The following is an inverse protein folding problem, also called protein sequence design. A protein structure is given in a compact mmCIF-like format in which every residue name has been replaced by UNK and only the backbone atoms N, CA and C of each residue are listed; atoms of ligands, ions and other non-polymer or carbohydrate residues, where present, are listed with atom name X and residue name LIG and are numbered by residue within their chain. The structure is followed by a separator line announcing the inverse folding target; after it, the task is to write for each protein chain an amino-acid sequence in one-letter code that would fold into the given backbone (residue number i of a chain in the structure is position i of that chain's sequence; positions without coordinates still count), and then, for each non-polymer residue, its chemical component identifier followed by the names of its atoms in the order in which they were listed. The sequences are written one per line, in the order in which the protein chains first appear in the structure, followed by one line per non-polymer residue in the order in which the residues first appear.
data_IF_037872005191
#
_entry.id   IF_037872005191
#
_cell.length_a   1.000
_cell.length_b   1.000
_cell.length_c   1.000
_cell.angle_alpha   90.00
_cell.angle_beta   90.00
_cell.angle_gamma   90.00
#
_symmetry.space_group_name_H-M   'P 1'
#
loop_
_entity.id
_entity.type
_entity.pdbx_description
1 polymer ?
#
# COMPACT_ATOMS: atom_id res chain seq x y z
N UNK A 1 54.56 -40.56 -29.60
CA UNK A 1 54.02 -41.14 -29.77
C UNK A 1 53.56 -42.38 -29.16
N UNK A 2 52.18 -43.14 -30.26
CA UNK A 2 51.23 -44.17 -29.34
C UNK A 2 52.50 -45.57 -29.66
N UNK A 3 51.89 -46.16 -28.51
CA UNK A 3 50.04 -47.08 -29.15
C UNK A 3 49.74 -48.27 -28.01
N UNK A 4 48.33 -48.09 -28.57
CA UNK A 4 47.36 -49.04 -28.07
C UNK A 4 46.73 -50.03 -27.02
N UNK A 5 45.83 -49.48 -26.85
CA UNK A 5 44.40 -50.39 -27.10
C UNK A 5 44.58 -52.00 -27.00
N UNK A 6 43.33 -52.52 -26.25
CA UNK A 6 42.36 -53.80 -26.12
C UNK A 6 41.69 -53.71 -25.27
N UNK A 7 40.68 -53.87 -25.81
CA UNK A 7 39.10 -54.83 -26.20
C UNK A 7 38.91 -55.70 -25.26
N UNK A 8 37.26 -55.47 -25.08
CA UNK A 8 36.68 -56.71 -24.15
C UNK A 8 36.32 -57.82 -24.48
N UNK A 9 35.58 -58.98 -23.23
CA UNK A 9 33.87 -59.51 -23.96
C UNK A 9 33.13 -60.05 -22.50
N UNK A 10 31.89 -60.15 -22.84
CA UNK A 10 30.86 -59.78 -23.59
C UNK A 10 29.12 -60.03 -23.06
N UNK A 11 28.16 -59.58 -23.45
CA UNK A 11 26.96 -59.28 -23.02
C UNK A 11 25.97 -61.25 -22.62
N UNK A 12 24.90 -60.84 -21.74
CA UNK A 12 23.95 -61.87 -21.51
C UNK A 12 23.46 -61.42 -20.70
N UNK A 13 21.65 -60.92 -20.50
CA UNK A 13 20.94 -61.44 -21.61
C UNK A 13 19.14 -60.42 -21.13
N UNK A 14 18.83 -60.41 -21.64
CA UNK A 14 16.90 -59.76 -21.82
C UNK A 14 16.17 -60.43 -21.03
N UNK A 15 15.40 -60.10 -20.30
CA UNK A 15 13.84 -60.04 -19.95
C UNK A 15 13.20 -58.96 -19.95
N UNK A 16 12.13 -58.72 -20.64
CA UNK A 16 11.42 -57.47 -19.93
C UNK A 16 9.78 -57.79 -19.42
N UNK A 17 9.53 -56.59 -18.57
CA UNK A 17 8.12 -56.61 -17.65
C UNK A 17 8.04 -55.25 -17.38
N UNK A 18 6.71 -55.02 -18.34
CA UNK A 18 6.11 -53.90 -18.33
C UNK A 18 5.35 -53.32 -17.50
N UNK A 19 4.69 -52.28 -16.95
CA UNK A 19 3.93 -51.41 -16.61
C UNK A 19 3.92 -50.67 -15.37
N UNK A 20 3.68 -49.40 -15.66
CA UNK A 20 2.79 -48.21 -14.92
C UNK A 20 3.16 -47.79 -13.44
N UNK A 21 4.36 -47.41 -13.24
CA UNK A 21 4.69 -46.06 -11.89
C UNK A 21 4.33 -44.85 -11.79
N UNK A 22 3.17 -44.24 -11.83
CA UNK A 22 2.84 -43.17 -11.84
C UNK A 22 4.05 -41.63 -11.96
N UNK A 23 3.74 -41.18 -13.01
CA UNK A 23 4.90 -39.71 -12.95
C UNK A 23 4.44 -38.88 -11.86
N UNK A 24 4.14 -39.22 -10.77
CA UNK A 24 4.00 -38.39 -9.89
C UNK A 24 5.18 -36.85 -9.61
N UNK A 25 6.13 -36.83 -10.32
CA UNK A 25 6.84 -35.63 -10.64
C UNK A 25 5.59 -34.21 -9.96
N UNK A 26 4.92 -33.93 -9.10
CA UNK A 26 4.76 -32.54 -8.82
C UNK A 26 5.94 -31.90 -9.06
N UNK A 27 5.97 -31.05 -10.49
CA UNK A 27 7.11 -30.52 -10.39
C UNK A 27 6.32 -29.26 -9.16
N UNK A 28 7.15 -28.83 -9.00
CA UNK A 28 7.46 -27.65 -7.82
C UNK A 28 7.20 -26.71 -8.28
N UNK A 29 6.44 -25.45 -8.53
CA UNK A 29 6.42 -24.72 -9.37
C UNK A 29 7.61 -23.37 -8.86
N UNK A 30 8.53 -23.43 -10.14
CA UNK A 30 9.57 -22.83 -10.05
C UNK A 30 8.49 -21.28 -9.66
N UNK A 31 9.06 -20.39 -8.53
CA UNK A 31 8.91 -18.99 -8.41
C UNK A 31 9.04 -18.35 -9.73
N UNK A 32 8.02 -18.14 -10.85
CA UNK A 32 7.93 -17.80 -12.02
C UNK A 32 7.49 -16.47 -12.25
N UNK A 33 6.81 -15.91 -11.13
CA UNK A 33 5.70 -15.13 -11.02
C UNK A 33 6.06 -13.15 -11.13
N UNK A 34 7.12 -13.00 -11.93
CA UNK A 34 7.09 -11.71 -12.22
C UNK A 34 8.16 -10.72 -12.82
N UNK A 35 8.61 -10.60 -14.29
CA UNK A 35 9.42 -10.15 -14.66
C UNK A 35 8.95 -8.83 -14.80
N UNK A 36 8.51 -8.00 -13.71
CA UNK A 36 8.03 -6.37 -13.64
C UNK A 36 9.12 -5.64 -13.28
N UNK A 37 9.83 -4.96 -14.83
CA UNK A 37 10.67 -3.84 -14.27
C UNK A 37 10.23 -3.21 -15.83
N UNK A 38 9.05 -2.36 -15.50
CA UNK A 38 8.35 -0.96 -16.30
C UNK A 38 9.61 -0.08 -16.48
N UNK A 39 10.61 -0.35 -15.87
CA UNK A 39 11.42 1.11 -16.29
C UNK A 39 12.62 0.98 -15.42
N UNK A 40 14.03 1.37 -16.05
CA UNK A 40 15.43 1.35 -15.34
C UNK A 40 15.10 2.58 -14.49
N UNK A 41 15.33 2.15 -13.07
CA UNK A 41 15.28 2.77 -11.75
C UNK A 41 15.72 4.46 -12.21
N UNK A 42 17.24 4.78 -12.26
CA UNK A 42 18.42 5.58 -13.03
C UNK A 42 17.01 6.24 -14.11
N UNK A 43 16.08 6.41 -14.88
CA UNK A 43 15.49 7.11 -15.78
C UNK A 43 14.59 8.15 -15.10
N UNK A 44 14.40 7.18 -13.54
CA UNK A 44 12.77 8.12 -12.96
C UNK A 44 13.15 9.69 -12.26
N UNK A 45 12.49 10.13 -12.21
CA UNK A 45 12.26 11.46 -11.17
C UNK A 45 11.30 11.10 -9.71
N UNK A 46 12.15 10.47 -9.23
CA UNK A 46 11.30 9.87 -7.65
C UNK A 46 12.25 11.11 -6.76
N UNK A 47 11.46 11.82 -5.87
CA UNK A 47 11.76 12.67 -4.83
C UNK A 47 10.89 12.22 -3.66
N UNK A 48 11.71 12.49 -2.09
CA UNK A 48 11.42 12.18 -1.02
C UNK A 48 11.14 13.76 -0.27
N UNK A 49 10.67 14.00 0.81
CA UNK A 49 10.40 15.18 1.27
C UNK A 49 12.05 15.76 1.57
N UNK A 50 13.07 15.51 1.54
CA UNK A 50 14.70 15.64 1.74
C UNK A 50 15.35 15.96 0.39
N UNK A 51 14.76 15.47 -0.55
CA UNK A 51 15.56 15.37 -1.77
C UNK A 51 14.93 14.04 -2.68
N UNK A 52 16.34 14.06 -4.31
CA UNK A 52 15.93 13.01 -4.89
C UNK A 52 15.91 11.56 -4.14
N UNK A 53 15.43 10.44 -4.03
CA UNK A 53 15.11 9.06 -3.66
C UNK A 53 16.73 8.65 -3.67
N UNK A 54 16.99 7.46 -3.51
CA UNK A 54 18.41 6.66 -3.63
C UNK A 54 17.95 5.57 -5.26
N UNK A 55 18.37 5.79 -6.82
CA UNK A 55 17.66 4.96 -7.28
C UNK A 55 18.04 3.43 -7.55
N UNK A 56 19.28 3.28 -6.58
CA UNK A 56 20.04 1.80 -6.75
C UNK A 56 18.86 1.37 -5.57
N UNK A 57 18.45 1.76 -4.47
CA UNK A 57 17.41 1.45 -3.66
C UNK A 57 16.11 1.40 -4.26
N UNK A 58 15.56 1.64 -5.09
CA UNK A 58 14.35 1.45 -5.28
C UNK A 58 14.76 -0.27 -6.30
N UNK A 59 13.02 -1.24 -6.34
CA UNK A 59 12.83 -2.49 -7.10
C UNK A 59 11.50 -2.42 -7.30
N UNK A 60 11.04 -3.10 -7.81
CA UNK A 60 8.96 -3.30 -7.76
C UNK A 60 8.46 -4.34 -7.14
N UNK A 61 7.12 -3.78 -7.11
CA UNK A 61 6.10 -4.43 -6.72
C UNK A 61 5.65 -5.27 -8.06
N UNK A 62 5.60 -6.83 -7.77
CA UNK A 62 5.45 -7.62 -8.29
C UNK A 62 3.66 -7.88 -8.23
N UNK A 63 3.27 -8.08 -9.61
CA UNK A 63 1.91 -8.06 -10.11
C UNK A 63 0.96 -9.75 -9.86
N UNK A 64 0.05 -9.72 -9.81
CA UNK A 64 -0.60 -10.90 -9.49
C UNK A 64 -2.27 -10.52 -10.13
N UNK A 65 -2.51 -11.42 -10.93
CA UNK A 65 -3.59 -11.69 -11.83
C UNK A 65 -4.59 -12.47 -10.82
N UNK A 66 -5.50 -12.19 -10.99
CA UNK A 66 -6.76 -12.51 -10.37
C UNK A 66 -7.05 -13.79 -10.56
N UNK A 67 -6.55 -14.34 -11.65
CA UNK A 67 -6.76 -16.24 -11.88
C UNK A 67 -5.15 -17.03 -11.51
N UNK A 68 -4.66 -15.95 -10.40
CA UNK A 68 -3.80 -16.64 -10.06
C UNK A 68 -3.99 -17.50 -8.63
N UNK A 69 -3.66 -18.79 -8.70
CA UNK A 69 -4.18 -20.19 -7.90
C UNK A 69 -3.99 -19.28 -6.10
N UNK A 70 -4.87 -19.50 -5.37
CA UNK A 70 -5.33 -19.32 -3.84
C UNK A 70 -3.92 -19.59 -2.63
N UNK A 71 -3.39 -20.63 -3.05
CA UNK A 71 -2.39 -21.14 -2.75
C UNK A 71 -0.59 -20.06 -3.06
N UNK A 72 -0.88 -19.79 -4.26
CA UNK A 72 0.09 -19.08 -4.80
C UNK A 72 0.03 -17.62 -4.04
N UNK A 73 -1.03 -17.07 -4.12
CA UNK A 73 -1.37 -15.64 -3.48
C UNK A 73 -1.14 -15.67 -1.97
N UNK A 74 -1.45 -16.81 -1.17
CA UNK A 74 -1.05 -17.05 -0.07
C UNK A 74 0.65 -17.26 0.51
N UNK A 75 1.44 -17.98 -0.34
CA UNK A 75 2.70 -17.47 -0.38
C UNK A 75 3.34 -16.29 -0.71
N UNK A 76 3.09 -15.65 -2.07
CA UNK A 76 3.62 -14.33 -2.00
C UNK A 76 3.32 -13.41 -0.88
N UNK A 77 2.22 -13.50 -0.46
CA UNK A 77 2.02 -12.40 0.41
C UNK A 77 2.28 -12.92 2.36
N UNK A 78 2.72 -14.57 2.61
CA UNK A 78 3.27 -14.56 3.28
C UNK A 78 5.01 -13.80 3.33
N UNK A 79 5.48 -14.43 2.48
CA UNK A 79 7.26 -14.14 1.84
C UNK A 79 7.46 -12.18 1.47
N UNK A 80 6.70 -12.01 1.37
CA UNK A 80 6.53 -10.49 0.77
C UNK A 80 5.78 -9.41 1.87
N UNK A 81 4.58 -9.78 2.58
CA UNK A 81 3.98 -9.32 3.52
C UNK A 81 2.76 -8.20 2.39
N UNK A 82 2.63 -8.90 1.37
CA UNK A 82 1.93 -7.86 0.35
C UNK A 82 1.72 -8.44 -0.51
N UNK A 83 0.15 -8.48 -1.10
CA UNK A 83 -0.39 -9.27 -2.94
C UNK A 83 -0.78 -7.75 -3.80
N UNK A 84 0.12 -7.65 -4.51
CA UNK A 84 -0.58 -6.53 -5.31
C UNK A 84 -1.15 -7.35 -6.75
N UNK A 85 -2.66 -7.08 -6.36
CA UNK A 85 -3.91 -7.21 -7.37
C UNK A 85 -4.21 -6.71 -8.47
N UNK A 86 -3.96 -7.11 -9.81
CA UNK A 86 -4.06 -5.88 -11.20
C UNK A 86 -5.85 -6.13 -11.07
N UNK A 87 -6.74 -5.52 -11.80
CA UNK A 87 -8.08 -5.29 -11.64
C UNK A 87 -8.95 -5.80 -10.83
N UNK A 88 -8.42 -6.15 -9.41
CA UNK A 88 -9.83 -6.61 -8.19
C UNK A 88 -10.69 -5.76 -8.47
N UNK A 89 -11.17 -4.70 -8.42
CA UNK A 89 -12.45 -4.27 -8.61
C UNK A 89 -12.65 -3.57 -10.62
N UNK A 90 -13.62 -3.44 -10.79
CA UNK A 90 -13.89 -2.71 -12.06
C UNK A 90 -13.26 -1.41 -12.09
N UNK A 91 -12.79 -0.84 -13.56
CA UNK A 91 -11.65 -0.32 -13.51
C UNK A 91 -13.00 1.21 -13.36
N UNK A 92 -13.90 1.38 -14.22
CA UNK A 92 -15.13 2.00 -14.08
C UNK A 92 -15.58 2.37 -13.14
N UNK A 93 -15.65 1.64 -12.16
CA UNK A 93 -16.05 1.58 -10.66
C UNK A 93 -14.78 3.05 -9.95
N UNK A 94 -14.38 2.70 -9.73
CA UNK A 94 -12.82 3.00 -9.35
C UNK A 94 -12.89 4.70 -10.29
N UNK A 95 -13.05 4.87 -11.79
CA UNK A 95 -13.00 5.86 -12.13
C UNK A 95 -14.00 7.36 -11.80
N UNK A 96 -15.67 6.41 -11.70
CA UNK A 96 -16.48 7.06 -11.07
C UNK A 96 -16.61 7.64 -9.63
N UNK A 97 -16.00 6.91 -8.81
CA UNK A 97 -15.59 7.15 -7.32
C UNK A 97 -14.53 8.48 -7.93
N UNK A 98 -13.28 8.39 -8.76
CA UNK A 98 -12.66 9.48 -9.16
C UNK A 98 -13.32 10.72 -9.69
N UNK A 99 -14.06 10.57 -10.65
CA UNK A 99 -15.10 11.85 -11.19
C UNK A 99 -15.64 12.45 -9.82
N UNK A 100 -16.54 11.81 -9.00
CA UNK A 100 -17.59 12.28 -8.11
C UNK A 100 -16.51 12.91 -6.96
N UNK A 101 -15.45 12.61 -6.56
CA UNK A 101 -14.55 12.98 -5.46
C UNK A 101 -13.99 14.56 -6.04
N UNK A 102 -13.63 14.14 -7.01
CA UNK A 102 -12.70 15.80 -7.83
C UNK A 102 -14.26 16.96 -8.17
N UNK A 103 -15.65 16.32 -8.35
CA UNK A 103 -16.49 17.39 -8.64
C UNK A 103 -17.25 17.69 -7.26
N UNK A 104 -17.31 16.59 -6.43
CA UNK A 104 -16.41 16.90 -4.90
C UNK A 104 -16.57 18.19 -3.80
N UNK A 105 -14.70 17.93 -4.48
CA UNK A 105 -13.57 18.88 -4.17
C UNK A 105 -13.55 20.16 -5.13
N UNK A 106 -14.40 20.36 -6.27
CA UNK A 106 -14.05 21.71 -6.91
C UNK A 106 -13.87 22.72 -6.50
N UNK A 107 -15.15 23.00 -5.31
CA UNK A 107 -15.30 23.79 -4.74
C UNK A 107 -14.11 24.75 -3.83
N UNK A 108 -13.39 23.88 -4.00
CA UNK A 108 -11.77 24.14 -2.70
C UNK A 108 -11.06 25.10 -3.68
N UNK A 109 -11.14 25.01 -4.95
CA UNK A 109 -10.32 25.36 -6.02
C UNK A 109 -9.19 24.66 -6.38
N UNK A 110 -9.49 23.14 -5.80
CA UNK A 110 -8.24 21.91 -6.34
C UNK A 110 -7.73 21.62 -7.74
N UNK A 111 -8.75 22.19 -8.29
CA UNK A 111 -9.09 21.58 -9.93
C UNK A 111 -8.83 22.96 -10.69
N UNK A 112 -7.98 22.23 -11.40
CA UNK A 112 -7.95 23.28 -12.88
C UNK A 112 -8.93 23.31 -13.52
N UNK A 113 -9.46 24.96 -13.69
CA UNK A 113 -11.15 25.09 -14.13
C UNK A 113 -11.08 24.82 -15.50
N UNK A 114 -12.04 24.03 -16.46
CA UNK A 114 -12.53 23.64 -17.50
C UNK A 114 -12.03 22.13 -18.16
N UNK A 115 -11.14 21.75 -16.79
CA UNK A 115 -11.34 20.02 -17.06
C UNK A 115 -11.71 19.53 -16.72
N UNK A 116 -12.09 18.17 -17.16
CA UNK A 116 -12.67 16.64 -16.99
C UNK A 116 -12.52 16.20 -15.43
N UNK A 117 -13.65 16.21 -14.34
CA UNK A 117 -13.08 16.38 -12.88
C UNK A 117 -12.22 14.68 -12.92
N UNK A 118 -12.31 13.90 -14.01
CA UNK A 118 -11.97 12.69 -13.45
C UNK A 118 -10.65 12.78 -13.89
N UNK A 119 -9.80 13.51 -14.60
CA UNK A 119 -8.10 13.84 -15.01
C UNK A 119 -7.62 14.23 -13.89
N UNK A 120 -8.64 15.18 -12.77
CA UNK A 120 -7.81 15.41 -11.57
C UNK A 120 -6.56 16.15 -11.37
N UNK A 121 -6.73 17.38 -12.43
CA UNK A 121 -5.73 17.87 -12.80
C UNK A 121 -5.55 19.00 -12.10
N UNK A 122 -4.54 19.54 -11.34
CA UNK A 122 -4.29 20.25 -10.24
C UNK A 122 -4.36 21.71 -10.56
N UNK A 123 -5.31 22.70 -9.83
CA UNK A 123 -5.16 23.82 -10.12
C UNK A 123 -3.76 24.95 -10.48
N UNK A 124 -2.60 24.41 -9.85
CA UNK A 124 -1.29 24.76 -9.89
C UNK A 124 -1.53 26.28 -8.70
N UNK A 125 -2.09 25.85 -7.86
CA UNK A 125 -2.18 26.95 -6.54
C UNK A 125 -1.38 26.15 -5.37
N UNK A 126 -0.83 27.19 -4.65
CA UNK A 126 -0.20 26.81 -3.34
C UNK A 126 -0.45 25.52 -2.71
N UNK A 127 0.30 24.88 -3.15
CA UNK A 127 0.20 23.30 -2.87
C UNK A 127 -0.09 23.07 -0.97
N UNK A 128 0.79 24.14 -0.30
CA UNK A 128 0.44 24.33 1.23
C UNK A 128 -0.96 24.25 1.37
N UNK A 129 -2.03 25.08 0.70
CA UNK A 129 -2.99 24.76 1.06
C UNK A 129 -4.14 23.95 1.04
N UNK A 130 -3.68 22.76 0.73
CA UNK A 130 -4.03 21.69 0.91
C UNK A 130 -3.40 20.68 1.44
N UNK A 131 -3.32 20.59 2.23
CA UNK A 131 -2.81 20.03 3.26
C UNK A 131 -3.77 19.57 4.29
N UNK A 132 -3.46 17.93 4.48
CA UNK A 132 -4.83 17.50 5.59
C UNK A 132 -4.50 18.31 6.89
N UNK A 133 -5.76 18.44 7.47
CA UNK A 133 -5.25 18.70 9.01
C UNK A 133 -4.34 18.00 10.26
N UNK A 134 -3.20 18.75 10.61
CA UNK A 134 -2.34 18.68 11.46
C UNK A 134 -1.45 19.75 11.45
N UNK A 135 -0.11 19.34 12.32
CA UNK A 135 0.80 19.90 12.90
C UNK A 135 1.57 20.92 11.59
N UNK A 136 1.50 20.61 9.96
CA UNK A 136 2.10 21.47 9.24
C UNK A 136 1.12 22.80 8.62
N UNK A 137 -0.51 22.67 9.20
CA UNK A 137 -0.89 23.45 8.55
C UNK A 137 -0.25 24.74 9.32
N UNK A 138 -0.60 24.82 10.69
CA UNK A 138 0.06 25.42 11.82
C UNK A 138 1.68 25.70 11.46
N UNK A 139 2.66 25.54 10.69
CA UNK A 139 3.58 25.94 11.01
C UNK A 139 3.64 26.12 9.27
N UNK A 140 2.97 26.38 8.81
CA UNK A 140 2.64 27.00 7.22
C UNK A 140 1.95 28.31 7.72
N UNK A 141 1.68 28.72 8.54
CA UNK A 141 0.54 29.92 9.06
C UNK A 141 -0.82 30.10 8.44
N UNK A 142 -1.84 28.65 8.28
CA UNK A 142 -2.77 28.32 7.40
C UNK A 142 -4.14 28.60 8.35
N UNK A 143 -3.49 29.15 9.49
CA UNK A 143 -4.41 29.31 10.93
C UNK A 143 -5.82 30.40 10.17
N UNK A 144 -7.00 30.00 10.11
CA UNK A 144 -8.34 31.01 9.85
C UNK A 144 -7.52 31.37 8.09
N UNK A 145 -7.07 30.34 7.21
CA UNK A 145 -7.41 30.79 6.08
C UNK A 145 -8.78 30.37 5.50
N UNK A 146 -9.49 31.12 4.69
CA UNK A 146 -10.65 30.77 4.55
C UNK A 146 -10.34 29.28 2.91
N UNK A 147 -9.05 29.53 2.43
CA UNK A 147 -9.12 28.75 0.92
C UNK A 147 -9.16 27.00 1.17
N UNK A 148 -8.12 27.40 2.44
CA UNK A 148 -7.27 26.02 2.95
C UNK A 148 -8.59 25.10 4.12
N UNK A 149 -9.23 26.23 4.96
CA UNK A 149 -10.20 25.67 5.16
C UNK A 149 -11.62 25.52 4.67
N UNK A 150 -11.79 25.86 3.19
CA UNK A 150 -12.50 25.10 2.87
C UNK A 150 -12.14 23.23 1.97
N UNK A 151 -11.16 23.69 1.94
CA UNK A 151 -10.62 22.03 1.81
C UNK A 151 -10.45 21.37 2.45
N UNK A 152 -10.15 21.79 3.72
CA UNK A 152 -9.87 20.86 4.69
C UNK A 152 -11.69 20.29 5.35
N UNK A 153 -12.50 21.42 5.23
CA UNK A 153 -13.92 20.39 5.37
C UNK A 153 -14.47 19.86 4.75
N UNK A 154 -14.38 20.18 3.02
CA UNK A 154 -14.68 19.20 1.97
C UNK A 154 -13.68 17.90 2.05
N UNK A 155 -12.39 17.66 2.24
CA UNK A 155 -11.22 16.40 2.22
C UNK A 155 -12.17 15.81 3.84
N UNK A 156 -12.58 16.39 4.88
CA UNK A 156 -12.92 15.56 5.94
C UNK A 156 -14.22 15.10 5.51
N UNK A 157 -15.38 15.62 5.54
CA UNK A 157 -16.78 15.25 4.77
C UNK A 157 -16.24 14.15 3.80
N UNK A 158 -15.68 14.70 2.62
CA UNK A 158 -15.28 13.32 2.37
C UNK A 158 -15.61 12.04 2.37
N UNK A 159 -14.80 11.60 3.30
CA UNK A 159 -14.78 10.20 3.85
C UNK A 159 -16.14 9.72 4.53
N UNK A 160 -17.68 10.55 4.40
CA UNK A 160 -18.94 9.86 4.41
C UNK A 160 -19.68 10.42 3.42
N UNK A 161 -19.07 10.83 2.64
CA UNK A 161 -19.79 11.65 1.06
C UNK A 161 -20.47 10.63 0.74
N UNK A 162 -21.68 9.96 -0.10
CA UNK A 162 -22.51 8.47 -0.58
C UNK A 162 -21.76 8.19 -1.58
N UNK A 163 -20.88 8.74 -2.55
CA UNK A 163 -20.29 8.73 -3.71
C UNK A 163 -18.96 7.53 -3.11
N UNK A 164 -18.25 7.86 -2.27
CA UNK A 164 -17.37 7.40 -1.60
C UNK A 164 -17.15 6.25 -0.50
N UNK A 165 -18.58 6.02 -0.06
CA UNK A 165 -19.49 5.06 0.80
C UNK A 165 -19.75 4.09 0.28
N UNK A 166 -20.34 4.34 -0.83
CA UNK A 166 -21.03 3.35 -2.14
C UNK A 166 -19.89 2.16 -2.47
N UNK A 167 -18.02 3.07 -2.72
CA UNK A 167 -17.64 2.95 -3.56
C UNK A 167 -16.70 1.86 -2.40
N UNK A 168 -16.98 2.37 -1.17
CA UNK A 168 -16.11 1.23 -0.04
C UNK A 168 -17.13 -0.15 0.30
N UNK A 169 -17.97 -0.26 -0.34
CA UNK A 169 -19.13 -0.88 -0.04
C UNK A 169 -18.99 -2.10 -1.50
N UNK A 170 -18.06 -1.66 -2.05
CA UNK A 170 -17.58 -2.54 -3.72
C UNK A 170 -17.42 -4.20 -3.61
N UNK A 171 -18.75 -4.87 -4.10
CA UNK A 171 -18.56 -6.18 -4.05
C UNK A 171 -17.30 -7.25 -4.15
N UNK A 172 -16.80 -7.05 -5.25
CA UNK A 172 -15.38 -7.66 -5.85
C UNK A 172 -14.85 -7.29 -4.86
N UNK A 173 -14.64 -6.38 -4.20
CA UNK A 173 -13.00 -6.03 -3.62
C UNK A 173 -13.64 -7.27 -2.04
N UNK A 174 -14.98 -7.12 -1.67
CA UNK A 174 -15.28 -7.95 -0.17
C UNK A 174 -15.22 -9.24 -0.67
N UNK A 175 -15.31 -9.81 -1.61
CA UNK A 175 -15.48 -11.20 -2.41
C UNK A 175 -13.96 -11.59 -2.70
N UNK A 176 -13.45 -10.73 -2.97
CA UNK A 176 -11.68 -11.48 -3.17
C UNK A 176 -10.78 -11.24 -1.65
N UNK A 177 -11.51 -10.47 -0.49
CA UNK A 177 -11.06 -10.09 0.50
C UNK A 177 -11.53 -11.66 1.46
N UNK A 178 -12.34 -12.13 1.41
CA UNK A 178 -13.31 -13.46 1.92
C UNK A 178 -12.70 -14.03 0.84
N UNK A 179 -12.50 -14.47 -0.07
CA UNK A 179 -12.16 -15.74 -0.93
C UNK A 179 -10.54 -15.78 -0.41
N UNK A 180 -9.59 -15.13 -0.32
CA UNK A 180 -8.55 -14.50 -0.17
C UNK A 180 -8.02 -15.03 1.61
N UNK A 181 -9.06 -14.44 2.38
CA UNK A 181 -8.66 -14.70 3.79
C UNK A 181 -9.52 -16.13 4.67
N UNK A 182 -10.51 -16.36 3.45
CA UNK A 182 -11.47 -17.68 4.14
C UNK A 182 -12.43 -17.06 5.37
N UNK A 183 -12.18 -15.77 5.57
CA UNK A 183 -13.36 -14.84 6.64
C UNK A 183 -14.90 -14.97 5.42
N UNK A 184 -16.30 -15.43 5.99
CA UNK A 184 -17.04 -15.88 5.97
C UNK A 184 -17.52 -14.41 5.59
N UNK A 185 -17.61 -13.23 6.71
CA UNK A 185 -18.31 -12.45 6.40
C UNK A 185 -17.01 -10.63 7.24
N UNK A 186 -16.13 -10.78 6.10
CA UNK A 186 -14.81 -9.97 6.54
C UNK A 186 -15.25 -8.57 6.91
N UNK A 187 -15.39 -8.16 8.07
CA UNK A 187 -15.68 -6.34 8.63
C UNK A 187 -14.61 -5.30 7.99
N UNK A 188 -15.57 -4.84 7.34
CA UNK A 188 -14.39 -3.25 6.85
C UNK A 188 -14.45 -2.75 8.19
N UNK A 189 -12.94 -1.64 8.35
CA UNK A 189 -13.31 -0.73 9.44
C UNK A 189 -13.92 0.31 8.87
N UNK A 190 -14.83 0.94 9.96
CA UNK A 190 -15.24 2.37 9.09
C UNK A 190 -14.76 3.89 8.83
N UNK A 191 -13.48 3.63 10.26
CA UNK A 191 -12.04 5.03 9.70
C UNK A 191 -11.37 4.28 8.14
N UNK A 192 -11.49 5.32 7.69
CA UNK A 192 -10.52 4.95 6.13
C UNK A 192 -9.66 6.08 5.88
N UNK A 193 -8.93 6.03 5.50
CA UNK A 193 -7.81 6.85 5.00
C UNK A 193 -8.14 7.71 3.45
N UNK A 194 -8.81 8.72 3.11
CA UNK A 194 -8.90 9.19 1.51
C UNK A 194 -8.15 10.05 1.59
N UNK A 195 -7.35 9.91 0.55
CA UNK A 195 -6.05 10.95 0.31
C UNK A 195 -6.11 11.88 -0.99
N UNK A 196 -6.10 12.40 -1.04
CA UNK A 196 -5.61 13.54 -2.75
C UNK A 196 -4.04 14.13 -1.97
N UNK A 197 -3.10 13.85 -3.01
CA UNK A 197 -1.81 14.11 -3.31
C UNK A 197 -1.79 15.02 -4.21
N UNK A 198 -1.57 16.54 -4.29
CA UNK A 198 -1.61 17.07 -5.25
C UNK A 198 0.50 17.28 -5.52
N UNK A 199 0.82 17.87 -6.67
CA UNK A 199 2.73 17.98 -7.05
C UNK A 199 3.12 18.59 -6.54
N UNK A 200 4.10 18.00 -6.31
CA UNK A 200 4.70 18.51 -4.59
C UNK A 200 4.52 18.49 -3.41
N UNK A 201 3.40 17.76 -3.01
CA UNK A 201 3.43 18.07 -1.68
C UNK A 201 3.71 17.41 -0.68
N UNK A 202 3.76 17.27 0.54
CA UNK A 202 3.82 15.94 1.55
C UNK A 202 3.79 14.97 0.94
N UNK A 203 4.89 14.01 1.48
CA UNK A 203 4.47 12.91 1.01
C UNK A 203 3.91 11.46 2.69
N UNK A 204 3.47 10.31 2.78
CA UNK A 204 3.30 9.23 3.54
C UNK A 204 4.52 9.30 3.82
N UNK A 205 4.45 9.69 5.38
CA UNK A 205 6.03 8.98 6.22
C UNK A 205 5.99 7.51 6.40
N UNK A 206 7.22 6.90 6.53
CA UNK A 206 7.43 5.79 7.14
C UNK A 206 6.80 5.15 7.88
N UNK A 207 6.09 4.36 8.07
CA UNK A 207 4.94 3.91 9.11
C UNK A 207 4.77 2.35 8.44
N UNK A 208 4.06 1.92 9.49
CA UNK A 208 3.14 0.19 9.41
C UNK A 208 2.05 0.65 10.15
N UNK A 209 0.79 -0.35 9.58
CA UNK A 209 -0.73 -0.02 10.18
C UNK A 209 -0.56 -0.15 11.44
N UNK A 210 -0.15 -1.14 11.95
CA UNK A 210 -0.64 -1.84 13.11
C UNK A 210 0.48 -0.77 14.50
N UNK A 211 0.61 0.16 14.70
CA UNK A 211 1.00 1.12 15.18
C UNK A 211 -0.18 1.86 15.93
N UNK A 212 -0.71 2.03 14.75
CA UNK A 212 -2.21 2.65 14.92
C UNK A 212 -3.57 1.79 15.35
N UNK A 213 -3.18 0.27 15.54
CA UNK A 213 -4.67 -0.21 15.46
C UNK A 213 -4.28 -1.39 17.13
N UNK A 214 -3.55 -0.73 17.50
CA UNK A 214 -2.79 -1.12 19.05
C UNK A 214 -3.63 -1.93 20.12
N UNK A 215 -5.15 -1.40 19.33
CA UNK A 215 -5.74 -2.05 20.63
C UNK A 215 -6.54 -3.17 20.09
N UNK A 216 -6.19 -3.92 19.22
CA UNK A 216 -6.42 -5.27 18.31
C UNK A 216 -5.19 -5.99 18.11
N UNK A 217 -4.94 -7.13 18.14
CA UNK A 217 -4.32 -7.86 17.60
C UNK A 217 -4.22 -7.66 16.12
N UNK A 218 -2.73 -7.88 15.70
CA UNK A 218 -2.02 -7.80 14.42
C UNK A 218 -2.15 -8.54 13.50
N UNK A 219 -4.17 -8.57 13.35
CA UNK A 219 -4.59 -9.04 12.05
C UNK A 219 -5.64 -8.87 10.96
N UNK A 220 -5.35 -8.01 11.11
CA UNK A 220 -6.27 -6.86 9.89
C UNK A 220 -5.49 -7.01 8.57
N UNK A 221 -6.38 -7.23 7.46
CA UNK A 221 -5.84 -7.02 6.31
C UNK A 221 -6.06 -5.36 5.10
N UNK A 222 -5.36 -4.57 5.28
CA UNK A 222 -4.89 -3.79 4.88
C UNK A 222 -5.17 -3.70 3.13
N UNK A 223 -6.25 -3.10 2.34
CA UNK A 223 -6.58 -2.78 1.01
C UNK A 223 -5.86 -1.51 0.74
N UNK A 224 -4.97 -1.19 -0.01
CA UNK A 224 -4.63 0.14 -0.66
C UNK A 224 -5.41 0.33 -1.97
N UNK A 225 -6.27 1.10 -2.24
CA UNK A 225 -6.83 1.08 -3.67
C UNK A 225 -6.88 2.66 -4.25
N UNK A 226 -5.89 2.57 -5.57
CA UNK A 226 -5.53 4.16 -6.22
C UNK A 226 -6.64 4.35 -7.20
N UNK A 227 -7.55 5.19 -6.64
CA UNK A 227 -8.80 5.88 -7.20
C UNK A 227 -8.41 6.63 -8.44
N UNK A 228 -8.36 5.87 -9.53
CA UNK A 228 -7.45 6.40 -10.62
C UNK A 228 -5.81 5.87 -10.97
N UNK A 229 -5.58 5.70 -12.29
CA UNK A 229 -4.32 5.41 -12.78
C UNK A 229 -3.22 6.21 -11.76
N UNK A 230 -2.06 6.01 -11.74
CA UNK A 230 -0.72 6.78 -10.95
C UNK A 230 0.43 5.83 -11.85
N UNK A 231 1.59 7.05 -12.49
CA UNK A 231 2.73 6.43 -12.64
C UNK A 231 3.64 6.05 -11.66
N UNK A 232 4.90 5.70 -12.53
CA UNK A 232 5.88 5.64 -11.44
C UNK A 232 6.22 7.08 -10.61
N UNK A 233 6.34 8.07 -11.27
CA UNK A 233 6.98 8.90 -10.45
C UNK A 233 5.09 10.15 -10.17
N UNK A 234 4.04 9.39 -10.25
CA UNK A 234 3.09 9.75 -9.72
C UNK A 234 2.86 9.80 -7.63
N UNK A 235 3.96 9.34 -7.43
CA UNK A 235 4.33 8.75 -5.80
C UNK A 235 3.38 8.10 -5.66
N UNK A 236 2.91 6.96 -5.84
CA UNK A 236 1.78 5.73 -5.67
C UNK A 236 2.73 5.18 -4.27
N UNK A 237 1.89 4.54 -3.39
CA UNK A 237 2.22 3.75 -2.09
C UNK A 237 3.17 2.74 -2.64
N UNK A 238 4.72 3.16 -1.71
CA UNK A 238 5.60 1.64 -1.44
C UNK A 238 5.66 1.18 -0.34
N UNK A 239 6.74 0.39 -0.53
CA UNK A 239 7.07 -0.52 0.78
C UNK A 239 8.42 -0.82 0.47
N UNK A 240 8.95 -1.29 2.02
CA UNK A 240 10.01 -1.67 1.98
C UNK A 240 9.86 -3.27 1.63
N UNK A 241 11.38 -3.53 1.20
CA UNK A 241 11.06 -5.09 0.44
C UNK A 241 11.73 -5.73 2.13
N UNK A 242 10.91 -6.97 1.99
CA UNK A 242 10.44 -7.96 3.35
C UNK A 242 10.40 -7.51 4.50
N UNK A 243 10.10 -6.44 4.65
CA UNK A 243 10.12 -5.38 5.93
C UNK A 243 9.14 -5.66 7.22
N UNK A 244 8.02 -6.53 7.15
CA UNK A 244 7.24 -7.71 7.91
C UNK A 244 8.04 -7.51 9.36
N UNK A 245 9.44 -8.37 9.23
CA UNK A 245 10.03 -8.63 10.19
C UNK A 245 10.65 -7.15 11.28
N UNK A 246 10.76 -6.17 10.35
CA UNK A 246 11.14 -4.90 10.79
C UNK A 246 9.66 -4.26 12.00
N UNK A 247 8.78 -4.56 10.89
CA UNK A 247 7.16 -4.29 12.06
C UNK A 247 7.09 -5.32 13.12
N UNK A 248 7.18 -6.15 13.05
CA UNK A 248 7.27 -7.06 14.02
C UNK A 248 8.12 -6.27 15.71
N UNK A 249 9.21 -6.62 14.72
CA UNK A 249 10.73 -6.62 16.41
C UNK A 249 10.06 -5.11 16.49
N UNK A 250 9.85 -4.33 16.30
CA UNK A 250 9.24 -2.40 16.33
C UNK A 250 8.21 -2.99 17.59
N UNK A 251 7.27 -3.58 17.17
CA UNK A 251 6.12 -3.44 17.85
C UNK A 251 6.28 -4.57 19.22
N UNK A 252 7.19 -5.77 18.82
CA UNK A 252 7.81 -6.25 20.25
C UNK A 252 8.56 -5.31 21.10
N UNK A 253 9.69 -4.69 20.67
CA UNK A 253 10.38 -3.66 21.15
C UNK A 253 9.57 -2.48 22.01
N UNK A 254 8.36 -2.02 21.40
CA UNK A 254 7.62 -1.38 22.06
C UNK A 254 6.86 -2.02 22.92
N UNK A 255 6.21 -2.85 22.71
CA UNK A 255 5.54 -3.96 24.60
C UNK A 255 6.47 -3.67 25.11
N UNK A 256 7.98 -4.30 25.04
CA UNK A 256 9.31 -4.65 26.50
C UNK A 256 8.98 -3.25 27.46
N UNK A 257 9.06 -1.84 26.16
CA UNK A 257 9.31 -0.69 26.85
C UNK A 257 8.41 0.30 27.14
N UNK A 258 7.13 -0.69 27.14
CA UNK A 258 5.69 0.02 27.34
C UNK A 258 5.09 0.16 28.87
N UNK A 259 6.00 -0.06 29.96
CA UNK A 259 5.88 -0.33 31.51
C UNK A 259 6.17 1.04 32.14
N UNK A 260 5.99 2.15 31.27
CA UNK A 260 6.07 3.74 32.20
C UNK A 260 4.89 4.40 30.72
N UNK A 261 3.80 3.58 30.35
CA UNK A 261 2.22 3.88 29.72
C UNK A 261 1.27 3.59 30.37
N UNK A 262 -0.11 4.35 30.18
CA UNK A 262 -1.24 3.89 30.68
C UNK A 262 -1.43 3.15 29.42
N UNK A 263 -2.97 2.24 29.65
CA UNK A 263 -3.56 1.23 28.76
C UNK A 263 -3.82 2.60 27.30
N UNK A 264 -4.40 3.82 27.84
CA UNK A 264 -4.76 4.40 26.61
C UNK A 264 -3.46 5.06 25.77
N UNK A 265 -2.39 4.94 26.66
CA UNK A 265 -1.24 5.36 25.79
C UNK A 265 -0.76 4.62 25.12
N UNK A 266 -0.65 3.14 25.60
CA UNK A 266 -0.26 1.75 24.78
C UNK A 266 -0.39 1.55 23.47
N UNK A 267 -1.83 1.99 23.31
CA UNK A 267 -2.80 1.68 22.12
C UNK A 267 -2.62 2.86 21.37
N UNK A 268 -1.93 4.41 21.75
CA UNK A 268 -1.69 5.12 20.75
C UNK A 268 -1.01 4.90 20.14
N UNK A 269 -1.16 5.34 19.01
CA UNK A 269 0.40 5.79 18.33
C UNK A 269 1.09 7.22 18.38
N UNK A 270 0.78 8.05 19.38
CA UNK A 270 0.99 9.43 19.77
C UNK A 270 0.84 9.31 20.98
N UNK A 271 1.83 8.44 21.49
CA UNK A 271 2.72 8.62 23.11
C UNK A 271 3.97 8.87 22.87
N UNK A 272 4.54 9.00 24.15
CA UNK A 272 6.00 9.50 24.71
C UNK A 272 6.97 8.84 24.26
N UNK A 273 7.01 7.70 23.90
CA UNK A 273 8.04 6.74 23.69
C UNK A 273 7.59 5.77 21.82
N UNK A 274 6.97 6.79 21.24
CA UNK A 274 7.13 7.23 19.92
C UNK A 274 7.63 8.33 18.95
N UNK A 275 7.99 8.39 17.36
CA UNK A 275 8.38 9.45 17.46
C UNK A 275 6.99 10.75 17.34
N UNK A 276 7.42 12.02 17.38
CA UNK A 276 6.02 13.16 16.93
C UNK A 276 6.02 12.98 15.63
N UNK A 277 4.55 12.94 15.61
CA UNK A 277 3.28 12.41 14.56
C UNK A 277 3.19 11.00 14.00
N UNK A 278 3.73 10.13 15.19
CA UNK A 278 3.37 8.61 15.28
C UNK A 278 3.78 8.38 13.72
N UNK A 279 5.18 8.33 13.35
CA UNK A 279 5.94 7.21 11.94
C UNK A 279 7.01 6.99 12.75
N UNK A 280 8.18 6.22 11.97
CA UNK A 280 8.91 5.63 11.69
C UNK A 280 10.13 6.64 11.35
N UNK A 281 9.72 7.13 10.28
CA UNK A 281 10.76 8.14 9.61
C UNK A 281 10.00 8.95 8.83
N UNK A 282 10.57 10.25 8.46
CA UNK A 282 9.68 11.09 7.57
C UNK A 282 11.34 11.10 6.42
N UNK A 283 12.35 10.49 6.41
CA UNK A 283 13.15 10.48 5.56
C UNK A 283 13.16 9.05 4.96
N UNK A 284 12.60 8.69 3.68
CA UNK A 284 12.87 7.45 3.06
C UNK A 284 13.84 6.89 2.39
N UNK A 285 14.96 7.76 2.06
CA UNK A 285 16.41 7.94 1.69
C UNK A 285 16.90 7.37 2.72
N UNK A 286 16.93 7.86 3.92
CA UNK A 286 18.09 7.62 5.23
C UNK A 286 17.36 6.24 5.50
N UNK A 287 16.29 6.06 5.79
CA UNK A 287 15.66 4.73 6.50
C UNK A 287 15.64 3.83 5.47
N UNK A 288 15.81 3.74 4.45
CA UNK A 288 15.97 2.74 3.25
C UNK A 288 17.23 2.22 3.04
N UNK A 289 18.50 3.39 3.79
CA UNK A 289 19.60 2.94 3.33
C UNK A 289 20.11 2.18 4.49
N UNK A 290 19.33 2.52 6.01
CA UNK A 290 19.57 2.40 7.54
C UNK A 290 19.26 0.70 7.36
N UNK A 291 17.90 0.62 7.21
CA UNK A 291 17.51 -0.35 6.56
C UNK A 291 18.35 -1.61 5.92
N UNK A 292 18.60 -1.29 4.84
CA UNK A 292 19.75 -2.26 3.48
C UNK A 292 18.82 -2.97 2.94
N UNK A 293 17.45 -2.25 2.26
CA UNK A 293 16.74 -2.81 1.84
C UNK A 293 16.29 -1.97 0.65
N UNK A 294 15.37 -2.03 -0.46
CA UNK A 294 14.61 -1.18 -1.43
C UNK A 294 13.38 -1.09 -1.08
N UNK A 295 13.31 0.10 -1.45
CA UNK A 295 11.72 0.34 -1.52
C UNK A 295 11.30 0.36 -2.80
N UNK A 296 10.08 -0.64 -2.84
CA UNK A 296 9.48 -1.16 -3.93
C UNK A 296 8.14 -0.03 -4.52
N UNK A 297 8.07 -0.10 -5.91
CA UNK A 297 6.92 0.83 -6.61
C UNK A 297 6.63 0.32 -7.55
N UNK A 298 5.41 0.43 -8.03
CA UNK A 298 4.51 -0.13 -8.99
C UNK A 298 3.90 0.91 -9.94
N UNK A 299 3.63 0.95 -11.06
CA UNK A 299 2.61 1.64 -11.91
C UNK A 299 1.26 0.68 -11.99
N UNK A 300 -0.16 1.86 -11.12
CA UNK A 300 -1.21 1.64 -10.79
C UNK A 300 -2.12 1.60 -11.57
N UNK A 301 -2.94 1.12 -11.88
CA UNK A 301 -4.11 1.45 -12.70
C UNK A 301 -5.80 1.34 -12.32
N UNK A 302 -7.03 2.11 -12.52
CA UNK A 302 -7.83 2.14 -11.61
C UNK A 302 -8.33 0.61 -11.82
N UNK A 303 -8.32 0.14 -10.55
CA UNK A 303 -9.12 -1.35 -10.48
C UNK A 303 -7.78 -1.90 -10.41
N UNK A 304 -6.90 -1.75 -10.02
CA UNK A 304 -6.18 -2.47 -8.80
C UNK A 304 -6.13 -2.45 -7.26
N UNK A 305 -5.55 -3.09 -6.85
CA UNK A 305 -5.81 -3.17 -5.14
C UNK A 305 -4.33 -3.57 -5.02
N UNK A 306 -3.57 -2.93 -3.69
CA UNK A 306 -2.41 -3.44 -3.22
C UNK A 306 -3.06 -4.12 -1.61
N UNK A 307 -3.12 -5.22 -1.25
CA UNK A 307 -3.43 -6.12 0.16
C UNK A 307 -1.69 -5.93 0.65
N UNK A 308 -1.92 -5.48 2.31
CA UNK A 308 -0.95 -5.49 3.21
C UNK A 308 -0.73 -6.06 4.32
N UNK A 309 -0.26 -6.52 4.96
CA UNK A 309 -0.71 -7.20 6.21
C UNK A 309 0.44 -5.46 7.36
N UNK A 310 -0.22 -6.00 8.76
CA UNK A 310 -0.27 -4.67 9.82
C UNK A 310 0.90 -3.93 10.19
N UNK A 311 2.47 -5.27 9.45
CA UNK A 311 3.73 -4.94 10.17
C UNK A 311 4.50 -4.50 8.65
N UNK A 312 3.71 -4.66 7.84
CA UNK A 312 4.55 -4.53 6.37
C UNK A 312 4.91 -2.53 6.10
N UNK A 313 6.40 -2.16 6.69
CA UNK A 313 6.58 -1.30 6.08
C UNK A 313 6.47 -0.25 4.44
N UNK A 314 5.55 0.90 4.98
CA UNK A 314 5.44 1.71 3.96
C UNK A 314 5.73 3.08 3.74
N UNK A 315 5.29 3.88 2.98
CA UNK A 315 5.38 5.14 2.53
C UNK A 315 5.44 5.43 1.43
N UNK A 316 5.45 6.79 0.72
CA UNK A 316 5.20 7.22 -0.61
C UNK A 316 6.08 8.02 -1.05
N UNK A 317 6.46 8.58 -2.32
CA UNK A 317 6.98 9.51 -3.06
C UNK A 317 6.53 10.81 -3.02
N UNK A 318 7.38 11.95 -3.09
CA UNK A 318 6.02 13.06 -3.73
C UNK A 318 5.73 12.87 -5.00
N UNK A 319 4.57 13.07 -5.44
CA UNK A 319 3.83 13.32 -6.73
C UNK A 319 4.75 14.48 -7.70
N UNK A 320 5.49 13.65 -8.29
CA UNK A 320 6.12 14.13 -9.94
C UNK A 320 5.04 13.96 -11.20
N UNK A 321 3.91 14.30 -11.13
CA UNK A 321 3.28 13.96 -12.38
C UNK A 321 3.95 14.89 -13.26
N UNK A 322 3.79 14.17 -14.70
CA UNK A 322 4.31 15.60 -15.68
C UNK A 322 3.14 16.59 -16.20
N UNK A 323 2.06 15.99 -15.47
CA UNK A 323 0.91 16.61 -15.87
C UNK A 323 0.14 16.94 -15.38
N UNK A 324 1.24 17.48 -13.85
CA UNK A 324 -0.24 17.76 -12.63
C UNK A 324 -1.18 17.34 -12.20
N UNK A 325 -1.36 15.56 -12.55
CA UNK A 325 -2.47 14.69 -12.19
C UNK A 325 -2.16 15.12 -10.48
N UNK A 326 -3.90 14.87 -9.92
CA UNK A 326 -3.36 14.59 -8.38
C UNK A 326 -3.34 13.32 -8.24
N UNK A 327 -3.07 12.55 -7.40
CA UNK A 327 -3.20 11.21 -7.26
C UNK A 327 -4.23 11.23 -6.22
N UNK A 328 -5.25 10.35 -5.86
CA UNK A 328 -6.16 10.00 -5.09
C UNK A 328 -6.01 8.70 -5.15
N UNK A 329 -6.24 8.25 -3.83
CA UNK A 329 -6.09 6.83 -3.07
C UNK A 329 -6.80 6.38 -2.01
N UNK A 330 -7.33 5.58 -1.81
CA UNK A 330 -7.93 5.29 -0.55
C UNK A 330 -7.29 4.12 0.38
N UNK A 331 -7.17 3.90 1.39
CA UNK A 331 -6.90 2.86 2.28
C UNK A 331 -8.21 2.26 3.33
N UNK A 332 -8.40 1.09 3.05
CA UNK A 332 -9.59 0.41 3.55
C UNK A 332 -9.18 -0.95 4.15
N UNK A 333 -9.66 -1.14 5.82
CA UNK A 333 -8.81 -2.66 6.39
C UNK A 333 -9.80 -3.15 6.66
N UNK A 334 -9.74 -4.80 6.68
CA UNK A 334 -10.66 -5.79 6.91
C UNK A 334 -10.41 -6.41 8.07
N UNK A 335 -11.15 -7.27 8.33
CA UNK A 335 -10.93 -7.78 10.26
C UNK A 335 -11.50 -9.10 10.22
N UNK A 336 -11.46 -10.07 10.91
CA UNK A 336 -12.51 -10.97 11.18
C UNK A 336 -13.29 -10.86 12.25
N UNK A 337 -14.47 -10.14 12.14
CA UNK A 337 -15.78 -9.68 13.17
C UNK A 337 -15.58 -10.86 14.36
N UNK A 338 -15.24 -12.24 14.19
CA UNK A 338 -15.47 -12.89 15.24
C UNK A 338 -14.22 -13.29 16.42
N UNK A 339 -13.45 -12.25 15.50
CA UNK A 339 -11.90 -12.50 16.38
C UNK A 339 -11.64 -10.76 17.19
N UNK A 340 -11.43 -10.75 18.86
CA UNK A 340 -10.92 -9.61 18.83
C UNK A 340 -9.80 -8.52 17.22
N UNK A 341 -10.18 -7.13 17.31
CA UNK A 341 -9.85 -5.99 16.52
C UNK A 341 -9.66 -5.23 16.85
N UNK A 342 -9.60 -4.10 16.84
CA UNK A 342 -9.47 -2.73 17.51
C UNK A 342 -10.63 -1.59 17.08
N UNK A 343 -11.70 -1.62 17.98
CA UNK A 343 -12.89 -1.21 18.27
C UNK A 343 -12.99 0.46 17.76
N UNK A 344 -11.79 0.93 18.09
CA UNK A 344 -11.72 2.45 18.23
C UNK A 344 -11.49 2.83 16.75
N UNK A 345 -11.52 2.20 15.52
CA UNK A 345 -11.46 2.24 14.39
C UNK A 345 -12.66 2.25 13.43
N UNK A 346 -14.26 1.82 14.19
CA UNK A 346 -15.22 1.71 14.11
C UNK A 346 -16.26 2.84 14.15
N UNK A 347 -15.30 4.15 13.53
CA UNK A 347 -15.98 5.55 13.54
C UNK A 347 -15.26 6.01 12.57
N UNK A 348 -15.94 6.76 12.19
CA UNK A 348 -15.54 7.74 10.64
C UNK A 348 -14.44 8.66 10.59
N UNK A 349 -13.84 8.99 9.82
CA UNK A 349 -12.54 9.44 10.07
C UNK A 349 -12.62 11.46 10.64
N UNK A 350 -11.96 11.57 11.68
CA UNK A 350 -12.33 13.22 12.48
C UNK A 350 -10.68 13.35 12.71
N UNK A 351 -10.74 14.80 12.23
CA UNK A 351 -9.14 15.20 12.93
C UNK A 351 -8.64 15.37 14.68
N UNK A 352 -7.67 15.19 14.84
CA UNK A 352 -7.52 15.61 16.40
C UNK A 352 -7.99 14.44 17.42
N UNK A 353 -9.05 13.27 16.59
CA UNK A 353 -9.47 12.56 17.69
C UNK A 353 -8.29 11.23 18.13
N UNK A 354 -7.49 11.51 18.03
CA UNK A 354 -5.90 10.87 18.72
C UNK A 354 -5.87 8.97 17.52
N UNK A 355 -6.47 9.26 16.82
CA UNK A 355 -6.32 7.96 15.82
C UNK A 355 -5.32 8.45 14.03
#
# INVERSE_FOLDING_TARGET
MAPSRLESPPLGSSIPSSANGLNNSKEVPKDTYGNYYPADPATLNLESNYGPMNLESIGYLQPTSMDTPLAVMHERFERDGYLFVKGCIPREVSLECRRAYFSYMAPSGLLEDGTDPVEGIFSGADTKKYLPPGNLRRLFGLKDDPESDRYVKLMVSAHEAPFYLDFCQNQELRDFVSHFTGWANPQMLQRTMLRAFVPNSELTPVHFDQMYLRAGPPTSLTAWVPIGDVSLEAGGLMYLEGSSDIGKKTEDDFAKHAHNLTEEERISAFNKNMNDGGFLSRDTVAYGQEARRKWLIAEYEAGDVIFHNPYMVHASCKNKNPNDKIRLATDVRFVDPEKPYDKRWMKAYRPLDGL
#
